data_IF_854685049727
#
_entry.id   IF_854685049727
#
_cell.length_a   1.000
_cell.length_b   1.000
_cell.length_c   1.000
_cell.angle_alpha   90.00
_cell.angle_beta   90.00
_cell.angle_gamma   90.00
#
_symmetry.space_group_name_H-M   'P 1'
#
loop_
_entity.id
_entity.type
_entity.pdbx_description
1 polymer ?
#
# COMPACT_ATOMS: atom_id res chain seq x y z
N UNK A 1 11.37 -2.21 -15.17
CA UNK A 1 11.41 -1.84 -13.84
C UNK A 1 9.96 -0.83 -13.89
N UNK A 2 9.26 -1.13 -12.69
CA UNK A 2 8.85 -0.04 -12.15
C UNK A 2 9.25 1.39 -11.48
N UNK A 3 9.26 2.51 -11.98
CA UNK A 3 9.93 3.54 -11.75
C UNK A 3 9.19 3.91 -10.53
N UNK A 4 10.80 3.85 -9.62
CA UNK A 4 10.42 3.89 -7.59
C UNK A 4 9.79 5.12 -8.01
N UNK A 5 10.26 6.23 -8.22
CA UNK A 5 9.84 7.51 -8.28
C UNK A 5 7.82 7.74 -7.96
N UNK A 6 7.29 7.00 -9.27
CA UNK A 6 6.04 6.90 -8.96
C UNK A 6 5.33 6.35 -7.55
N UNK A 7 6.32 5.75 -6.82
CA UNK A 7 5.57 4.92 -5.47
C UNK A 7 5.14 6.14 -4.52
N UNK A 8 3.34 5.51 -4.27
CA UNK A 8 2.42 6.49 -3.24
C UNK A 8 2.43 5.89 -2.24
N UNK A 9 2.89 6.73 -1.24
CA UNK A 9 2.38 6.33 0.12
C UNK A 9 0.97 6.43 0.57
N UNK A 10 0.43 5.73 1.08
CA UNK A 10 -0.93 5.74 1.67
C UNK A 10 -1.37 5.27 3.08
N UNK A 11 -1.64 6.92 3.99
CA UNK A 11 -1.71 6.51 5.26
C UNK A 11 -3.30 5.66 5.48
N UNK A 12 -2.71 5.02 6.76
CA UNK A 12 -4.18 3.90 6.90
C UNK A 12 -4.55 4.47 8.40
N UNK A 13 -5.73 4.44 8.41
CA UNK A 13 -6.50 5.18 9.95
C UNK A 13 -7.30 3.83 10.08
N UNK A 14 -7.63 3.35 11.49
CA UNK A 14 -8.00 2.42 11.76
C UNK A 14 -9.07 2.96 12.09
N UNK A 15 -10.58 2.15 11.13
CA UNK A 15 -11.75 2.48 11.22
C UNK A 15 -12.52 1.60 12.46
N UNK A 16 -12.14 0.64 12.96
CA UNK A 16 -12.45 -0.99 14.10
C UNK A 16 -11.33 -1.67 14.36
N UNK A 17 -11.76 -2.49 15.27
CA UNK A 17 -10.70 -3.43 15.89
C UNK A 17 -9.49 -4.25 14.87
N UNK A 18 -8.62 -3.42 14.68
CA UNK A 18 -7.82 -4.45 13.49
C UNK A 18 -8.27 -4.46 12.22
N UNK A 19 -9.31 -3.47 11.91
CA UNK A 19 -9.75 -2.68 10.23
C UNK A 19 -8.65 -1.82 10.07
N UNK A 20 -7.87 -1.62 9.23
CA UNK A 20 -7.94 -0.32 8.45
C UNK A 20 -8.34 0.10 6.92
N UNK A 21 -8.24 1.52 7.07
CA UNK A 21 -8.98 2.05 5.55
C UNK A 21 -7.57 3.28 5.26
N UNK A 22 -7.08 3.25 3.92
CA UNK A 22 -6.89 4.44 3.36
C UNK A 22 -6.77 4.87 2.04
N UNK A 23 -6.56 6.02 1.40
CA UNK A 23 -7.27 5.98 0.07
C UNK A 23 -6.06 6.76 -0.17
N UNK A 24 -5.59 6.84 -1.45
CA UNK A 24 -4.90 7.37 -2.55
C UNK A 24 -5.24 8.02 -3.37
N UNK A 25 -4.62 9.21 -3.49
CA UNK A 25 -5.98 9.81 -4.87
C UNK A 25 -4.61 10.30 -5.60
N UNK A 26 -5.28 10.51 -7.13
CA UNK A 26 -4.47 10.62 -8.14
C UNK A 26 -3.37 9.76 -8.81
N UNK A 27 -3.56 8.25 -8.50
CA UNK A 27 -3.01 7.18 -8.90
C UNK A 27 -3.09 7.10 -10.71
N UNK A 28 -1.92 7.20 -11.42
CA UNK A 28 -2.25 7.07 -12.59
C UNK A 28 -2.76 5.32 -13.28
N UNK A 29 -3.67 5.29 -13.88
CA UNK A 29 -3.63 4.26 -14.82
C UNK A 29 -2.59 3.50 -15.01
N UNK A 30 -3.13 2.34 -15.04
CA UNK A 30 -2.00 0.93 -15.56
C UNK A 30 -1.47 0.18 -14.23
N UNK A 31 -0.71 -0.76 -14.85
CA UNK A 31 -0.18 -2.07 -13.35
C UNK A 31 0.72 -1.30 -12.67
N UNK A 32 0.26 -1.78 -11.33
CA UNK A 32 0.83 -1.30 -9.64
C UNK A 32 1.14 -2.59 -9.13
N UNK A 33 1.93 -2.61 -8.48
CA UNK A 33 1.89 -3.00 -7.17
C UNK A 33 1.63 -2.75 -5.43
N UNK A 34 0.34 -3.25 -5.07
CA UNK A 34 0.35 -2.97 -3.53
C UNK A 34 0.87 -3.76 -2.50
N UNK A 35 1.36 -2.84 -1.94
CA UNK A 35 2.46 -3.58 -0.98
C UNK A 35 1.77 -3.62 0.49
N UNK A 36 1.40 -4.20 1.29
CA UNK A 36 0.76 -4.09 2.33
C UNK A 36 2.07 -4.73 3.55
N UNK A 37 2.93 -3.43 4.29
CA UNK A 37 3.76 -3.62 4.56
C UNK A 37 3.53 -3.80 6.27
N UNK A 38 3.43 -4.35 8.08
CA UNK A 38 3.22 -4.56 8.86
C UNK A 38 4.51 -4.64 9.72
N UNK A 39 5.17 -3.75 9.95
CA UNK A 39 6.15 -4.02 11.67
C UNK A 39 5.66 -3.47 12.91
N UNK A 40 6.48 -4.09 13.93
CA UNK A 40 6.76 -3.94 15.10
C UNK A 40 8.17 -3.64 15.72
N UNK A 41 8.21 -2.79 16.05
CA UNK A 41 9.56 -2.26 17.23
C UNK A 41 10.94 -2.36 15.80
N UNK A 42 10.45 -1.87 14.98
CA UNK A 42 11.03 -1.73 13.26
C UNK A 42 11.67 -3.19 12.72
N UNK A 43 10.93 -4.27 13.47
CA UNK A 43 11.05 -5.73 12.86
C UNK A 43 9.88 -5.98 11.79
N UNK A 44 10.09 -6.28 10.66
CA UNK A 44 8.59 -6.58 9.77
C UNK A 44 7.88 -7.41 10.35
N UNK A 45 6.71 -7.84 10.26
CA UNK A 45 6.04 -9.18 10.49
C UNK A 45 4.86 -9.67 9.94
N UNK A 46 4.68 -8.42 8.83
CA UNK A 46 3.85 -8.80 7.67
C UNK A 46 3.95 -8.19 6.32
N UNK A 47 4.36 -9.30 5.44
CA UNK A 47 4.33 -8.68 4.01
C UNK A 47 3.36 -9.00 2.68
N UNK A 48 2.68 -8.46 2.53
CA UNK A 48 1.42 -8.73 1.34
C UNK A 48 1.96 -8.16 0.20
N UNK A 49 2.57 -8.39 -0.99
CA UNK A 49 2.50 -7.78 -2.61
C UNK A 49 1.64 -8.37 -3.69
N UNK A 50 0.72 -7.41 -3.64
CA UNK A 50 -0.07 -7.70 -4.95
C UNK A 50 -0.01 -6.61 -6.17
N UNK A 51 -0.12 -7.72 -7.40
CA UNK A 51 -0.15 -7.05 -8.52
C UNK A 51 -1.75 -6.22 -9.08
N UNK A 52 -2.10 -4.72 -9.09
CA UNK A 52 -3.06 -5.05 -9.67
C UNK A 52 -3.19 -4.26 -11.25
N UNK A 53 -4.29 -3.71 -11.42
CA UNK A 53 -4.52 -3.19 -12.43
C UNK A 53 -5.65 -2.21 -12.13
N UNK A 54 -5.20 -0.95 -12.33
CA UNK A 54 -5.94 0.58 -12.41
C UNK A 54 -6.51 0.86 -13.75
N UNK A 55 -8.11 1.44 -13.99
CA UNK A 55 -8.34 2.03 -15.49
C UNK A 55 -8.20 3.15 -15.06
#
# INVERSE_FOLDING_TARGET
PADKRADQEVELAEIGIGIYRGTAEAIAPGQWDLVLEGDSSGRRLFLSKNRVLLN
#
